data_IF_584306011205
#
_entry.id   IF_584306011205
#
_cell.length_a   1.000
_cell.length_b   1.000
_cell.length_c   1.000
_cell.angle_alpha   90.00
_cell.angle_beta   90.00
_cell.angle_gamma   90.00
#
_symmetry.space_group_name_H-M   'P 1'
#
loop_
_entity.id
_entity.type
_entity.pdbx_description
1 polymer ?
#
# COMPACT_ATOMS: atom_id res chain seq x y z
N UNK A 1 51.16 5.97 -36.29
CA UNK A 1 51.08 4.66 -35.72
C UNK A 1 51.11 4.72 -34.18
N UNK A 2 51.84 5.85 -33.49
CA UNK A 2 51.05 6.92 -31.80
C UNK A 2 49.63 6.65 -31.85
N UNK A 3 49.41 8.02 -32.55
CA UNK A 3 47.85 8.20 -32.79
C UNK A 3 46.93 7.58 -32.70
N UNK A 4 47.07 6.46 -33.74
CA UNK A 4 45.28 5.32 -33.89
C UNK A 4 45.98 4.05 -32.68
N UNK A 5 47.12 4.49 -31.70
CA UNK A 5 46.87 3.17 -30.31
C UNK A 5 46.26 4.19 -29.51
N UNK A 6 46.67 5.31 -29.14
CA UNK A 6 45.94 6.74 -28.41
C UNK A 6 44.37 6.40 -28.41
N UNK A 7 44.10 6.47 -29.39
CA UNK A 7 42.45 6.11 -29.90
C UNK A 7 41.95 4.99 -29.20
N UNK A 8 42.80 3.86 -29.89
CA UNK A 8 42.08 2.57 -29.05
C UNK A 8 42.16 2.31 -27.84
N UNK A 9 43.08 2.72 -27.26
CA UNK A 9 42.94 2.48 -25.47
C UNK A 9 42.21 3.68 -25.21
N UNK A 10 41.80 4.66 -25.97
CA UNK A 10 40.79 5.79 -25.30
C UNK A 10 39.36 5.15 -25.13
N UNK A 11 39.26 4.27 -26.08
CA UNK A 11 38.00 3.28 -26.75
C UNK A 11 37.99 2.03 -25.97
N UNK A 12 38.74 1.64 -25.54
CA UNK A 12 38.79 0.45 -24.57
C UNK A 12 38.65 0.97 -22.86
N UNK A 13 38.83 2.42 -22.89
CA UNK A 13 38.77 3.19 -21.52
C UNK A 13 37.53 3.43 -21.04
N UNK A 14 36.70 3.98 -22.25
CA UNK A 14 35.48 4.11 -22.48
C UNK A 14 34.76 3.06 -22.51
N UNK A 15 34.80 1.87 -23.00
CA UNK A 15 34.00 0.76 -22.97
C UNK A 15 33.84 -0.29 -21.48
N UNK A 16 35.24 0.04 -21.17
CA UNK A 16 35.67 -0.82 -19.34
C UNK A 16 35.27 0.58 -18.35
N UNK A 17 34.88 1.47 -18.80
CA UNK A 17 33.90 2.82 -17.81
C UNK A 17 32.36 2.08 -17.63
N UNK A 18 32.09 2.57 -19.14
CA UNK A 18 30.40 1.88 -19.15
C UNK A 18 30.33 0.34 -18.59
N UNK A 19 31.26 -0.51 -18.91
CA UNK A 19 30.99 -1.69 -18.41
C UNK A 19 30.96 -1.94 -16.45
N UNK A 20 31.63 -0.91 -16.12
CA UNK A 20 32.07 -0.91 -14.44
C UNK A 20 30.92 0.19 -13.55
N UNK A 21 30.18 1.01 -14.42
CA UNK A 21 29.43 1.08 -14.19
C UNK A 21 27.98 0.76 -14.11
N UNK A 22 27.65 0.02 -15.57
CA UNK A 22 26.57 -1.13 -15.76
C UNK A 22 26.77 -2.07 -14.98
N UNK A 23 27.91 -2.54 -14.16
CA UNK A 23 28.15 -3.54 -13.53
C UNK A 23 27.92 -3.22 -11.68
N UNK A 24 28.50 -2.25 -11.64
CA UNK A 24 27.70 -1.14 -9.95
C UNK A 24 26.48 -1.32 -10.08
N UNK A 25 25.65 -0.55 -10.82
CA UNK A 25 24.47 -0.67 -11.29
C UNK A 25 23.91 -2.04 -11.05
N UNK A 26 24.44 -2.99 -12.12
CA UNK A 26 23.34 -4.50 -11.36
C UNK A 26 23.86 -4.80 -10.12
N UNK A 27 24.51 -4.72 -9.15
CA UNK A 27 24.90 -5.19 -8.23
C UNK A 27 24.42 -4.75 -7.20
N UNK A 28 23.54 -3.25 -7.26
CA UNK A 28 22.82 -2.57 -6.85
C UNK A 28 21.33 -3.05 -6.38
N UNK A 29 21.14 -3.63 -8.18
CA UNK A 29 19.88 -3.48 -8.42
C UNK A 29 19.23 -4.90 -8.18
N UNK A 30 20.81 -6.20 -8.33
CA UNK A 30 19.85 -7.82 -7.93
C UNK A 30 18.95 -8.13 -7.02
N UNK A 31 19.42 -7.25 -5.89
CA UNK A 31 18.72 -7.89 -4.82
C UNK A 31 17.62 -7.46 -4.70
N UNK A 32 17.47 -5.83 -5.14
CA UNK A 32 16.07 -5.45 -5.29
C UNK A 32 14.99 -6.21 -5.92
N UNK A 33 15.39 -6.86 -6.91
CA UNK A 33 14.71 -7.54 -8.10
C UNK A 33 14.41 -9.08 -7.39
N UNK A 34 15.52 -9.17 -6.64
CA UNK A 34 15.42 -10.97 -6.05
C UNK A 34 14.55 -10.84 -4.49
N UNK A 35 14.34 -9.85 -4.23
CA UNK A 35 13.91 -9.34 -2.93
C UNK A 35 12.22 -9.60 -3.15
N UNK A 36 11.88 -8.52 -4.46
CA UNK A 36 10.58 -7.85 -4.40
C UNK A 36 9.92 -9.40 -4.75
N UNK A 37 10.77 -9.91 -5.74
CA UNK A 37 10.11 -11.20 -6.48
C UNK A 37 10.01 -12.27 -5.28
N UNK A 38 10.84 -12.52 -4.56
CA UNK A 38 10.87 -13.70 -3.56
C UNK A 38 10.12 -12.99 -2.10
N UNK A 39 9.63 -12.08 -2.49
CA UNK A 39 8.58 -11.13 -1.05
C UNK A 39 6.59 -11.36 -1.61
N UNK A 40 6.84 -11.12 -2.89
CA UNK A 40 5.14 -10.77 -3.39
C UNK A 40 4.97 -12.51 -4.02
N UNK A 41 6.04 -13.13 -4.61
CA UNK A 41 5.62 -14.74 -4.72
C UNK A 41 5.27 -15.50 -3.89
N UNK A 42 5.85 -15.29 -2.56
CA UNK A 42 5.68 -15.74 -1.30
C UNK A 42 4.68 -15.35 -0.84
N UNK A 43 3.82 -13.96 -0.47
CA UNK A 43 2.15 -13.86 -0.56
C UNK A 43 1.42 -14.63 -1.29
N UNK A 44 1.99 -14.62 -2.84
CA UNK A 44 0.60 -15.03 -3.81
C UNK A 44 0.82 -16.57 -3.51
N UNK A 45 1.58 -17.21 -3.66
CA UNK A 45 1.35 -18.85 -2.90
C UNK A 45 0.75 -19.13 -1.77
N UNK A 46 1.45 -18.58 -0.66
CA UNK A 46 0.86 -19.18 0.80
C UNK A 46 -0.18 -18.16 1.38
N UNK A 47 0.05 -16.92 1.05
CA UNK A 47 -1.69 -15.88 1.74
C UNK A 47 -2.62 -16.23 0.90
N UNK A 48 -2.65 -15.64 -0.67
CA UNK A 48 -3.51 -15.44 -1.56
C UNK A 48 -3.96 -16.99 -2.85
N UNK A 49 -2.88 -18.14 -2.13
CA UNK A 49 -3.11 -19.59 -2.20
C UNK A 49 -3.33 -19.47 -3.92
N UNK A 50 -2.46 -18.64 -4.37
CA UNK A 50 -2.36 -18.68 -5.86
C UNK A 50 -1.15 -19.79 -6.87
N UNK A 51 -1.62 -20.35 -8.04
CA UNK A 51 -0.37 -21.01 -8.24
C UNK A 51 0.96 -20.26 -8.58
N UNK A 52 2.00 -21.10 -8.41
CA UNK A 52 3.20 -20.09 -8.04
C UNK A 52 3.48 -19.87 -10.36
N UNK A 53 3.32 -20.50 -10.74
CA UNK A 53 3.73 -20.01 -11.86
C UNK A 53 2.53 -19.47 -12.93
N UNK A 54 1.87 -19.13 -12.34
CA UNK A 54 0.62 -18.04 -12.97
C UNK A 54 1.10 -17.24 -12.27
N UNK A 55 1.90 -17.06 -10.96
CA UNK A 55 1.61 -15.57 -10.40
C UNK A 55 3.18 -14.82 -10.93
N UNK A 56 4.03 -16.15 -11.13
CA UNK A 56 5.16 -15.56 -11.73
C UNK A 56 5.14 -15.25 -13.50
N UNK A 57 4.10 -15.57 -13.58
CA UNK A 57 3.61 -15.01 -14.92
C UNK A 57 3.49 -13.86 -15.25
N UNK A 58 2.07 -13.29 -14.34
CA UNK A 58 1.11 -11.96 -14.04
C UNK A 58 2.04 -11.12 -13.62
N UNK A 59 2.91 -11.25 -12.17
CA UNK A 59 3.04 -10.46 -11.15
C UNK A 59 4.91 -10.66 -11.53
N UNK A 60 5.48 -11.39 -12.36
CA UNK A 60 7.04 -10.88 -12.06
C UNK A 60 7.63 -10.86 -13.86
N UNK A 61 6.74 -11.23 -14.34
CA UNK A 61 7.16 -11.69 -16.24
C UNK A 61 7.41 -10.30 -16.66
N UNK A 62 7.25 -9.04 -16.25
CA UNK A 62 7.70 -7.86 -17.07
C UNK A 62 8.97 -7.77 -16.72
N UNK A 63 9.85 -6.80 -17.50
CA UNK A 63 11.12 -6.33 -16.95
C UNK A 63 11.25 -5.11 -16.07
N UNK A 64 11.97 -5.38 -14.79
CA UNK A 64 13.02 -5.88 -15.05
C UNK A 64 13.06 -7.61 -13.95
N UNK A 65 11.94 -7.32 -14.03
CA UNK A 65 11.67 -8.51 -12.36
C UNK A 65 11.69 -9.77 -13.46
N UNK A 66 11.16 -10.17 -14.67
CA UNK A 66 11.60 -11.38 -15.56
C UNK A 66 12.67 -11.36 -15.47
N UNK A 67 14.39 -10.90 -15.37
CA UNK A 67 15.62 -11.55 -14.82
C UNK A 67 15.82 -12.41 -13.98
N UNK A 68 14.78 -12.35 -12.98
CA UNK A 68 14.68 -13.41 -11.63
C UNK A 68 14.50 -14.96 -11.70
N UNK A 69 14.81 -15.50 -11.46
CA UNK A 69 14.67 -17.05 -11.10
C UNK A 69 13.98 -16.95 -9.58
N UNK A 70 12.87 -17.46 -9.86
CA UNK A 70 12.39 -17.69 -8.07
C UNK A 70 11.53 -19.47 -8.15
N UNK A 71 12.14 -19.54 -6.49
CA UNK A 71 11.79 -20.91 -6.02
C UNK A 71 10.75 -21.11 -4.91
N UNK A 72 10.07 -21.64 -5.28
CA UNK A 72 9.08 -21.97 -3.89
C UNK A 72 9.91 -23.46 -3.45
N UNK A 73 9.99 -22.99 -1.89
CA UNK A 73 10.19 -24.41 -1.14
C UNK A 73 8.61 -24.69 0.24
N UNK A 74 8.04 -25.53 -0.39
CA UNK A 74 7.02 -25.87 0.47
C UNK A 74 6.81 -26.58 2.01
N UNK A 75 8.54 -27.42 1.76
CA UNK A 75 8.44 -28.00 3.06
C UNK A 75 9.12 -26.93 4.45
N UNK A 76 9.19 -25.55 4.14
CA UNK A 76 9.80 -24.27 4.88
C UNK A 76 8.54 -23.28 4.86
N UNK A 77 7.54 -23.58 4.19
CA UNK A 77 6.79 -22.14 3.34
C UNK A 77 7.81 -20.91 3.11
N UNK A 78 8.34 -21.01 2.39
CA UNK A 78 9.52 -20.31 1.31
C UNK A 78 9.47 -19.94 0.31
N UNK A 79 10.01 -18.52 0.14
CA UNK A 79 10.31 -18.41 -1.71
C UNK A 79 11.25 -17.59 -1.53
N UNK A 80 12.79 -18.32 -2.75
CA UNK A 80 14.32 -18.14 -2.80
C UNK A 80 14.12 -17.19 -4.23
N UNK A 81 13.97 -15.93 -4.51
CA UNK A 81 14.50 -15.44 -5.32
C UNK A 81 16.29 -15.20 -5.95
N UNK A 82 16.72 -14.99 -7.35
CA UNK A 82 18.19 -14.92 -7.47
C UNK A 82 17.84 -14.35 -8.66
N UNK A 83 19.20 -13.36 -9.45
CA UNK A 83 19.08 -12.88 -10.91
C UNK A 83 20.45 -13.75 -11.26
N UNK A 84 20.39 -14.78 -12.05
CA UNK A 84 21.00 -15.49 -12.67
C UNK A 84 22.01 -15.87 -11.47
N UNK A 85 21.71 -16.83 -10.50
CA UNK A 85 22.27 -17.36 -9.42
C UNK A 85 22.64 -16.02 -8.23
N UNK A 86 22.78 -14.89 -8.67
CA UNK A 86 23.32 -14.17 -7.64
C UNK A 86 22.30 -13.19 -7.05
N UNK A 87 22.54 -12.95 -5.92
CA UNK A 87 21.96 -11.48 -5.01
C UNK A 87 20.64 -13.12 -4.56
N UNK A 88 20.48 -13.58 -4.36
CA UNK A 88 19.88 -14.60 -3.56
C UNK A 88 19.15 -13.66 -2.24
N UNK A 89 17.92 -13.53 -2.45
CA UNK A 89 17.21 -13.28 -1.14
C UNK A 89 16.14 -14.08 -1.02
N UNK A 90 15.33 -14.41 0.08
CA UNK A 90 14.27 -15.53 0.70
C UNK A 90 13.48 -15.11 1.54
N UNK A 91 12.21 -14.85 1.24
CA UNK A 91 10.63 -14.99 1.89
C UNK A 91 10.48 -15.64 2.68
N UNK A 92 9.92 -15.99 4.09
CA UNK A 92 9.24 -16.85 4.85
C UNK A 92 7.76 -16.62 5.03
N UNK A 93 6.88 -17.67 4.72
CA UNK A 93 5.96 -16.95 5.06
C UNK A 93 5.47 -17.76 6.91
N UNK A 94 4.78 -16.80 7.41
CA UNK A 94 4.54 -17.66 8.81
C UNK A 94 3.02 -17.35 9.06
N UNK A 95 2.04 -18.40 9.37
CA UNK A 95 0.53 -18.25 9.81
C UNK A 95 0.02 -17.28 10.08
N UNK A 96 -0.89 -16.31 9.86
CA UNK A 96 -1.28 -15.05 10.71
C UNK A 96 -0.68 -13.85 10.15
N UNK A 97 0.45 -13.46 9.96
CA UNK A 97 1.33 -12.60 9.73
C UNK A 97 1.79 -12.33 8.04
N UNK A 98 1.54 -13.39 7.49
CA UNK A 98 1.79 -13.61 6.20
C UNK A 98 3.35 -13.67 5.56
N UNK A 99 3.94 -12.91 4.87
CA UNK A 99 5.38 -13.52 4.02
C UNK A 99 6.41 -12.31 5.13
N UNK A 100 7.87 -12.91 5.24
CA UNK A 100 8.29 -11.97 5.80
C UNK A 100 9.64 -11.77 4.79
N UNK A 101 10.58 -11.00 4.30
CA UNK A 101 11.49 -10.65 3.57
C UNK A 101 12.65 -10.75 4.69
N UNK A 102 13.62 -12.04 4.62
CA UNK A 102 14.64 -12.09 5.30
C UNK A 102 15.98 -11.22 4.89
N UNK A 103 16.24 -10.36 5.77
CA UNK A 103 17.23 -9.43 5.94
C UNK A 103 17.63 -9.32 6.88
N UNK A 104 18.99 -8.71 7.46
CA UNK A 104 19.32 -8.41 8.93
C UNK A 104 19.19 -9.10 9.84
N UNK A 105 18.49 -9.60 9.67
CA UNK A 105 18.16 -10.58 10.68
C UNK A 105 18.32 -12.29 10.03
N UNK A 106 18.67 -13.31 11.17
CA UNK A 106 18.50 -14.48 10.33
C UNK A 106 17.19 -15.37 10.03
N UNK A 107 16.79 -16.08 9.36
CA UNK A 107 15.79 -16.98 9.26
C UNK A 107 15.35 -17.63 10.87
N UNK A 108 16.56 -17.91 11.52
CA UNK A 108 15.61 -18.96 13.33
C UNK A 108 15.63 -17.79 14.02
N UNK A 109 16.14 -16.14 13.97
CA UNK A 109 15.37 -15.06 14.61
C UNK A 109 14.14 -14.95 14.07
N UNK A 110 14.28 -14.39 12.33
CA UNK A 110 12.63 -14.33 12.67
C UNK A 110 11.54 -15.32 12.49
N UNK A 111 12.00 -16.77 12.96
CA UNK A 111 10.99 -17.86 12.92
C UNK A 111 10.54 -17.72 14.33
N UNK A 112 11.20 -17.56 15.29
CA UNK A 112 11.79 -17.42 16.66
C UNK A 112 10.66 -16.22 17.41
N UNK A 113 10.47 -15.20 16.50
CA UNK A 113 9.62 -13.96 16.82
C UNK A 113 8.43 -14.51 17.42
N UNK A 114 7.46 -13.78 18.73
CA UNK A 114 6.60 -14.70 18.90
C UNK A 114 5.68 -13.21 18.81
N UNK A 115 4.46 -13.98 18.41
CA UNK A 115 3.07 -13.16 17.88
C UNK A 115 2.07 -13.78 18.35
N UNK A 116 0.95 -12.90 18.69
CA UNK A 116 -0.61 -12.88 18.61
C UNK A 116 -1.79 -12.34 17.75
N UNK A 117 -2.16 -13.19 16.74
CA UNK A 117 -3.17 -12.57 16.06
C UNK A 117 -4.42 -13.09 16.52
N UNK A 118 -5.32 -12.17 17.10
CA UNK A 118 -6.78 -13.20 17.59
C UNK A 118 -7.09 -13.60 16.22
N UNK A 119 -8.21 -14.34 16.91
CA UNK A 119 -9.42 -15.23 15.91
C UNK A 119 -10.45 -14.17 15.57
N UNK A 120 -10.48 -14.46 14.12
CA UNK A 120 -12.06 -13.63 13.68
C UNK A 120 -13.35 -13.61 14.70
N UNK A 121 -14.15 -12.69 14.89
CA UNK A 121 -14.80 -12.90 15.62
C UNK A 121 -16.23 -13.71 15.29
N UNK A 122 -16.24 -13.46 14.16
CA UNK A 122 -17.08 -14.14 12.80
C UNK A 122 -16.35 -15.18 11.78
N UNK A 123 -16.42 -17.20 12.25
CA UNK A 123 -16.00 -17.60 11.59
C UNK A 123 -16.70 -18.07 10.04
N UNK A 124 -17.52 -17.82 9.95
CA UNK A 124 -18.72 -17.86 8.46
C UNK A 124 -19.50 -16.20 8.31
N UNK A 125 -18.20 -15.51 7.80
CA UNK A 125 -19.21 -14.46 7.26
C UNK A 125 -20.38 -14.36 6.43
N UNK A 126 -20.87 -15.26 5.85
CA UNK A 126 -22.30 -15.78 5.34
C UNK A 126 -23.43 -15.70 5.89
N UNK A 127 -22.94 -16.06 6.80
CA UNK A 127 -24.31 -16.09 7.73
C UNK A 127 -24.44 -14.33 8.81
N UNK A 128 -24.20 -13.60 8.29
CA UNK A 128 -24.16 -12.32 8.76
C UNK A 128 -24.07 -11.08 7.62
N UNK A 129 -25.30 -10.21 8.39
CA UNK A 129 -25.33 -9.51 6.68
C UNK A 129 -24.28 -8.15 6.80
N UNK A 130 -24.35 -7.99 5.51
CA UNK A 130 -23.32 -7.11 5.46
C UNK A 130 -23.45 -5.44 5.89
N UNK A 131 -22.81 -4.58 6.22
CA UNK A 131 -21.37 -4.80 6.17
C UNK A 131 -20.82 -5.41 7.05
N UNK A 132 -21.10 -5.82 8.07
CA UNK A 132 -20.28 -6.41 9.30
C UNK A 132 -19.67 -8.42 8.44
N UNK A 133 -20.96 -8.68 7.90
CA UNK A 133 -20.73 -10.26 7.05
C UNK A 133 -20.80 -10.06 5.54
N UNK A 134 -20.67 -10.59 5.11
CA UNK A 134 -20.80 -11.16 3.35
C UNK A 134 -22.08 -11.33 2.82
N UNK A 135 -22.80 -11.65 3.62
CA UNK A 135 -24.55 -11.73 3.40
C UNK A 135 -24.96 -10.89 2.62
N UNK A 136 -25.68 -10.85 0.98
CA UNK A 136 -26.55 -9.34 0.61
C UNK A 136 -27.81 -9.96 0.80
N UNK A 137 -28.50 -8.55 0.86
CA UNK A 137 -29.87 -9.27 1.12
C UNK A 137 -30.26 -9.48 -0.32
N UNK A 138 -31.56 -10.32 -0.50
CA UNK A 138 -31.91 -11.19 -1.70
C UNK A 138 -32.49 -9.51 -2.62
N UNK A 139 -33.05 -8.82 -2.26
CA UNK A 139 -33.32 -7.80 -3.23
C UNK A 139 -33.21 -6.29 -2.87
N UNK A 140 -32.04 -6.11 -3.68
CA UNK A 140 -31.59 -4.66 -3.53
C UNK A 140 -32.94 -3.52 -4.74
N UNK A 141 -33.54 -2.88 -4.03
CA UNK A 141 -33.95 -1.89 -4.59
C UNK A 141 -32.92 -0.84 -4.45
N UNK A 142 -32.38 -0.50 -5.52
CA UNK A 142 -31.41 0.40 -5.58
C UNK A 142 -31.65 1.56 -6.40
N UNK A 143 -32.18 2.97 -6.69
CA UNK A 143 -32.20 4.00 -7.51
C UNK A 143 -30.92 4.05 -8.42
N UNK A 144 -30.19 2.96 -8.70
CA UNK A 144 -28.76 3.00 -9.01
C UNK A 144 -29.00 2.15 -10.61
N UNK A 145 -28.94 2.99 -11.90
CA UNK A 145 -28.71 2.54 -12.79
C UNK A 145 -28.16 1.47 -13.06
N UNK A 146 -28.23 0.26 -13.52
CA UNK A 146 -27.66 -0.65 -13.39
C UNK A 146 -27.01 -1.54 -14.75
N UNK A 147 -27.73 -1.07 -15.53
CA UNK A 147 -27.33 -0.99 -16.76
C UNK A 147 -26.03 -0.20 -17.43
N UNK A 148 -26.11 0.86 -17.01
CA UNK A 148 -24.51 1.46 -17.12
C UNK A 148 -23.53 1.30 -16.29
N UNK A 149 -24.41 1.23 -14.91
CA UNK A 149 -22.82 0.25 -13.77
C UNK A 149 -22.53 -0.82 -14.38
N UNK A 150 -23.25 -1.87 -14.66
CA UNK A 150 -22.41 -3.10 -15.48
C UNK A 150 -21.30 -2.62 -16.86
N UNK A 151 -21.78 -1.24 -17.26
CA UNK A 151 -20.99 -0.81 -18.22
C UNK A 151 -19.70 -0.63 -17.76
N UNK A 152 -19.75 0.46 -16.69
CA UNK A 152 -18.56 1.15 -16.58
C UNK A 152 -17.62 -0.02 -15.98
N UNK A 153 -18.20 -1.07 -15.27
CA UNK A 153 -17.56 -2.37 -14.70
C UNK A 153 -16.83 -3.04 -15.99
N UNK A 154 -17.82 -3.09 -16.40
CA UNK A 154 -17.36 -3.75 -17.93
C UNK A 154 -15.90 -3.23 -18.43
N UNK A 155 -16.29 -1.92 -19.26
CA UNK A 155 -14.69 -0.99 -19.15
C UNK A 155 -13.84 -1.02 -18.44
N UNK A 156 -13.99 -1.04 -17.32
CA UNK A 156 -12.24 -1.15 -15.88
C UNK A 156 -12.31 -2.63 -16.62
N UNK A 157 -12.32 -3.90 -16.66
CA UNK A 157 -11.67 -4.63 -16.95
C UNK A 157 -10.92 -5.01 -18.53
N UNK A 158 -11.73 -4.15 -19.56
CA UNK A 158 -11.08 -4.13 -20.70
C UNK A 158 -10.40 -2.53 -20.84
N UNK A 159 -10.22 -1.83 -20.20
CA UNK A 159 -9.38 -0.88 -20.36
C UNK A 159 -8.18 -0.62 -20.50
N UNK A 160 -7.53 0.28 -21.30
CA UNK A 160 -5.92 0.30 -21.96
C UNK A 160 -5.84 1.35 -21.49
N UNK A 161 -4.23 1.49 -20.75
CA UNK A 161 -3.67 2.88 -20.69
C UNK A 161 -1.86 2.87 -21.33
N UNK A 162 -1.99 3.98 -22.36
CA UNK A 162 -0.82 3.84 -22.80
C UNK A 162 -0.21 2.29 -23.48
N UNK A 163 -1.53 2.05 -24.23
CA UNK A 163 -1.16 0.57 -24.85
C UNK A 163 -1.22 -1.23 -23.70
N UNK A 164 -1.26 -0.42 -22.45
CA UNK A 164 -0.87 -1.61 -21.62
C UNK A 164 -2.26 -2.07 -20.98
N UNK A 165 -2.89 -3.30 -21.08
CA UNK A 165 -3.75 -3.98 -20.23
C UNK A 165 -3.79 -3.21 -19.18
N UNK A 166 -5.08 -2.78 -18.02
CA UNK A 166 -5.24 -2.80 -16.99
C UNK A 166 -4.97 -3.79 -15.95
N UNK A 167 -5.33 -5.17 -16.31
CA UNK A 167 -5.63 -6.15 -15.65
C UNK A 167 -6.10 -5.79 -14.48
N UNK A 168 -7.66 -5.69 -14.73
CA UNK A 168 -8.14 -5.52 -13.27
C UNK A 168 -8.96 -6.92 -12.33
N UNK A 169 -8.53 -6.97 -11.27
CA UNK A 169 -8.69 -8.18 -10.62
C UNK A 169 -10.00 -8.37 -10.23
N UNK A 170 -10.45 -7.07 -9.29
CA UNK A 170 -11.50 -7.09 -8.75
C UNK A 170 -12.19 -5.20 -9.32
N UNK A 171 -13.34 -5.15 -9.29
CA UNK A 171 -14.26 -4.32 -8.80
C UNK A 171 -15.42 -3.71 -8.89
N UNK A 172 -15.81 -3.14 -7.35
CA UNK A 172 -16.50 -3.60 -6.55
C UNK A 172 -17.27 -1.41 -5.96
N UNK A 173 -18.44 -1.79 -6.30
CA UNK A 173 -19.24 -0.74 -5.74
C UNK A 173 -20.20 -0.58 -4.71
N UNK A 174 -20.07 0.34 -4.23
CA UNK A 174 -21.12 0.67 -2.73
C UNK A 174 -21.54 1.75 -2.94
N UNK A 175 -22.79 1.94 -2.99
CA UNK A 175 -24.09 3.01 -2.93
C UNK A 175 -24.71 2.88 -1.60
N UNK A 176 -24.97 4.01 -0.58
CA UNK A 176 -25.69 4.55 0.20
C UNK A 176 -25.61 3.47 0.79
N UNK A 177 -24.35 2.64 1.21
CA UNK A 177 -23.53 1.58 2.05
C UNK A 177 -24.14 0.41 1.73
N UNK A 178 -24.60 0.07 0.45
CA UNK A 178 -25.08 -1.51 -0.14
C UNK A 178 -24.01 -1.71 -1.39
N UNK A 179 -23.71 -3.09 -1.64
CA UNK A 179 -22.99 -3.33 -2.54
C UNK A 179 -24.24 -3.43 -3.47
N UNK A 180 -23.69 -2.64 -4.80
CA UNK A 180 -24.52 -2.15 -6.05
C UNK A 180 -23.89 -3.06 -7.20
N UNK A 181 -22.61 -3.04 -7.36
CA UNK A 181 -21.87 -3.76 -8.53
C UNK A 181 -20.63 -4.57 -7.66
N UNK A 182 -20.78 -5.80 -7.82
CA UNK A 182 -19.40 -6.82 -8.00
C UNK A 182 -18.93 -7.40 -8.50
N UNK A 183 -17.72 -7.44 -9.96
CA UNK A 183 -17.11 -8.54 -10.33
C UNK A 183 -15.50 -8.51 -10.08
N UNK A 184 -15.35 -10.12 -10.46
CA UNK A 184 -13.83 -10.32 -10.51
C UNK A 184 -13.39 -11.03 -11.55
N UNK A 185 -12.07 -10.92 -11.92
CA UNK A 185 -11.59 -11.70 -13.12
C UNK A 185 -11.13 -13.15 -12.93
N UNK A 186 -10.93 -14.16 -13.84
CA UNK A 186 -11.26 -15.32 -13.39
C UNK A 186 -9.49 -15.98 -12.78
N UNK A 187 -9.76 -16.45 -12.10
CA UNK A 187 -9.21 -16.99 -11.10
C UNK A 187 -8.87 -15.95 -9.89
N UNK A 188 -9.91 -15.31 -9.62
CA UNK A 188 -10.24 -14.64 -8.23
C UNK A 188 -11.77 -14.35 -7.96
N UNK A 189 -11.54 -14.55 -6.83
CA UNK A 189 -13.31 -14.48 -6.24
C UNK A 189 -13.24 -12.99 -4.75
N UNK A 190 -14.98 -13.29 -4.52
CA UNK A 190 -14.56 -12.68 -3.22
C UNK A 190 -14.11 -12.45 -1.65
N UNK A 191 -12.95 -13.82 -2.10
CA UNK A 191 -12.56 -14.33 -0.64
C UNK A 191 -11.07 -14.00 -0.79
N UNK A 192 -10.59 -13.83 -2.18
CA UNK A 192 -9.63 -13.53 -2.64
C UNK A 192 -8.87 -12.41 -1.95
N UNK A 193 -7.93 -12.30 -1.40
CA UNK A 193 -6.95 -11.42 -1.05
C UNK A 193 -6.37 -10.79 -1.81
N UNK A 194 -6.03 -9.48 -1.74
CA UNK A 194 -5.00 -8.78 -2.46
C UNK A 194 -4.33 -7.87 -2.41
N UNK A 195 -3.27 -7.51 -2.67
CA UNK A 195 -2.24 -6.27 -1.94
C UNK A 195 -2.85 -4.88 -2.48
N UNK A 196 -2.74 -4.56 -1.07
CA UNK A 196 -2.84 -2.78 -1.05
C UNK A 196 -2.00 -2.07 -1.64
N UNK A 197 -1.00 -2.98 -1.56
CA UNK A 197 0.11 -1.70 -1.49
C UNK A 197 0.26 -0.46 -1.15
N UNK A 198 0.34 1.12 -1.57
CA UNK A 198 0.37 2.48 -0.14
C UNK A 198 -1.09 2.95 0.20
N UNK A 199 -1.89 1.40 -0.15
CA UNK A 199 -3.61 2.08 0.62
C UNK A 199 -3.27 1.21 1.77
N UNK A 200 -2.05 1.07 2.56
CA UNK A 200 -1.82 0.28 3.57
C UNK A 200 -1.51 1.47 4.54
N UNK A 201 -1.32 2.86 3.46
CA UNK A 201 -0.39 4.24 4.43
C UNK A 201 -2.09 4.68 5.06
N UNK A 202 -3.24 4.50 4.76
CA UNK A 202 -4.41 4.72 4.73
C UNK A 202 -4.70 4.23 6.20
N UNK A 203 -4.70 2.81 6.27
CA UNK A 203 -5.09 2.05 7.49
C UNK A 203 -4.17 2.76 8.54
N UNK A 204 -3.01 2.53 8.75
CA UNK A 204 -1.87 2.62 9.53
C UNK A 204 -2.34 4.42 10.01
N UNK A 205 -2.63 5.77 9.13
CA UNK A 205 -3.47 6.84 9.48
C UNK A 205 -4.84 6.22 10.24
N UNK A 206 -5.52 5.43 9.97
CA UNK A 206 -6.67 5.14 10.95
C UNK A 206 -6.04 4.47 12.02
N UNK A 207 -5.05 3.51 12.48
CA UNK A 207 -4.86 3.17 13.58
C UNK A 207 -3.89 4.52 14.58
N UNK A 208 -3.23 5.10 13.70
CA UNK A 208 -2.79 6.51 14.31
C UNK A 208 -4.02 7.27 14.98
N UNK A 209 -4.99 7.52 14.27
CA UNK A 209 -6.16 8.03 14.70
C UNK A 209 -7.24 7.10 15.81
N UNK A 210 -6.94 5.90 16.24
CA UNK A 210 -7.66 5.41 17.13
C UNK A 210 -6.71 5.58 18.30
N UNK A 211 -5.02 5.76 18.22
CA UNK A 211 -4.48 5.96 19.45
C UNK A 211 -4.38 7.94 19.33
N UNK A 212 -4.76 8.57 19.20
CA UNK A 212 -5.19 9.59 19.33
C UNK A 212 -6.77 10.17 20.08
N UNK A 213 -7.66 9.11 19.97
CA UNK A 213 -9.16 9.22 20.22
C UNK A 213 -8.79 8.51 21.51
N UNK A 214 -7.67 7.82 21.54
CA UNK A 214 -7.88 6.78 23.61
C UNK A 214 -6.42 7.73 24.14
N UNK A 215 -6.29 9.09 23.32
CA UNK A 215 -5.16 10.39 24.32
C UNK A 215 -3.78 9.37 24.50
N UNK A 216 -3.35 8.47 23.82
CA UNK A 216 -2.36 8.12 23.78
C UNK A 216 -1.07 8.40 22.93
N UNK A 217 -1.58 9.97 22.13
CA UNK A 217 -0.63 10.09 20.86
C UNK A 217 -1.38 11.43 20.76
N UNK A 218 -0.56 12.87 20.26
CA UNK A 218 -1.27 14.19 19.90
C UNK A 218 -0.22 14.34 18.85
N UNK A 219 -1.24 14.86 17.18
CA UNK A 219 0.01 15.05 16.74
C UNK A 219 0.35 16.36 16.55
N UNK A 220 0.19 17.22 17.37
CA UNK A 220 1.18 18.30 17.39
C UNK A 220 2.24 18.21 18.49
N UNK A 221 3.21 16.90 19.00
CA UNK A 221 4.31 16.90 19.70
C UNK A 221 4.67 16.34 18.80
N UNK A 222 5.82 16.46 18.98
CA UNK A 222 7.07 15.98 18.07
C UNK A 222 7.04 14.28 18.31
N UNK A 223 7.11 13.80 17.30
CA UNK A 223 7.18 12.48 16.92
C UNK A 223 7.83 11.54 18.01
N UNK A 224 7.72 10.45 18.38
CA UNK A 224 8.37 10.02 19.66
C UNK A 224 9.30 8.80 19.20
N UNK A 225 10.17 9.50 17.96
CA UNK A 225 11.50 8.50 17.75
C UNK A 225 12.67 9.16 18.49
N UNK A 226 13.25 8.19 19.35
CA UNK A 226 14.04 8.15 20.10
C UNK A 226 15.66 8.83 19.65
N UNK A 227 15.87 7.66 17.99
CA UNK A 227 17.12 8.82 17.20
C UNK A 227 16.90 9.76 16.81
N UNK A 228 15.46 10.19 17.34
CA UNK A 228 15.85 11.95 17.21
C UNK A 228 16.13 12.70 17.93
N UNK A 229 16.06 12.31 19.09
CA UNK A 229 16.00 13.39 20.34
C UNK A 229 16.91 13.96 20.85
N UNK A 230 18.10 14.09 20.01
CA UNK A 230 19.33 15.09 20.26
C UNK A 230 20.03 15.11 18.81
N UNK A 231 19.26 15.46 17.63
CA UNK A 231 19.42 15.80 16.35
C UNK A 231 18.46 17.00 16.06
N UNK A 232 18.64 17.39 14.51
CA UNK A 232 18.23 18.60 14.48
C UNK A 232 16.32 18.05 13.82
N UNK A 233 16.28 16.57 13.63
CA UNK A 233 15.15 16.47 13.52
C UNK A 233 14.31 15.95 14.53
N UNK A 234 14.08 16.54 15.55
CA UNK A 234 13.60 16.35 16.98
C UNK A 234 12.22 17.25 17.47
N UNK A 235 12.23 18.14 16.37
CA UNK A 235 10.82 18.92 15.91
C UNK A 235 10.12 18.47 14.98
N UNK A 236 10.39 17.25 14.20
CA UNK A 236 9.40 16.35 13.74
C UNK A 236 8.23 16.07 14.10
N UNK A 237 7.24 16.60 14.05
CA UNK A 237 5.94 16.51 14.56
C UNK A 237 5.01 15.23 13.90
N UNK A 238 4.12 14.16 14.72
CA UNK A 238 3.45 13.09 14.40
C UNK A 238 2.83 13.94 13.11
N UNK A 239 2.39 15.22 12.82
CA UNK A 239 1.19 15.55 12.11
C UNK A 239 2.26 15.85 10.68
N UNK A 240 3.21 15.84 10.66
CA UNK A 240 4.43 15.65 9.53
C UNK A 240 4.55 14.93 8.78
N UNK A 241 4.88 13.76 9.99
CA UNK A 241 5.09 12.26 9.29
C UNK A 241 3.42 11.80 8.71
N UNK A 242 2.76 12.42 8.98
CA UNK A 242 0.97 12.00 8.82
C UNK A 242 1.10 12.37 7.18
N UNK A 243 1.06 14.34 7.50
CA UNK A 243 0.97 14.54 5.93
C UNK A 243 1.82 14.62 5.17
N UNK A 244 3.10 14.12 5.07
CA UNK A 244 4.52 14.14 4.33
C UNK A 244 5.26 14.79 4.26
N UNK A 245 5.73 15.98 5.12
CA UNK A 245 6.48 16.93 5.04
C UNK A 245 7.30 16.99 6.26
N UNK A 246 8.01 15.66 6.63
CA UNK A 246 9.17 15.61 7.29
C UNK A 246 10.50 16.09 6.86
N UNK A 247 11.07 16.26 5.78
CA UNK A 247 11.92 16.49 4.65
C UNK A 247 12.99 16.05 4.93
N UNK A 248 12.83 14.60 5.12
CA UNK A 248 13.63 13.76 5.15
C UNK A 248 13.84 13.57 3.57
N UNK A 249 15.42 13.05 3.39
CA UNK A 249 16.04 12.72 2.48
C UNK A 249 16.01 11.04 1.53
N UNK A 250 14.38 10.92 1.52
CA UNK A 250 13.74 9.79 0.85
C UNK A 250 13.12 9.74 -0.96
N UNK A 251 13.89 9.54 -1.64
CA UNK A 251 12.98 9.04 -2.79
C UNK A 251 12.43 8.30 -2.99
N UNK A 252 11.02 8.32 -3.33
CA UNK A 252 10.27 7.18 -3.75
C UNK A 252 10.01 7.10 -4.88
N UNK A 253 11.17 6.29 -5.41
CA UNK A 253 11.10 5.82 -6.57
C UNK A 253 11.60 4.75 -7.02
N UNK A 254 10.69 3.43 -7.71
CA UNK A 254 10.69 2.18 -8.07
C UNK A 254 11.09 1.55 -9.66
N UNK A 255 11.58 2.46 -10.21
CA UNK A 255 12.40 1.75 -11.28
C UNK A 255 13.71 1.83 -11.04
N UNK A 256 14.44 1.54 -9.79
CA UNK A 256 15.93 1.59 -9.76
C UNK A 256 15.97 1.47 -8.56
N UNK A 257 17.40 0.95 -8.14
CA UNK A 257 17.90 1.24 -6.80
C UNK A 257 17.31 2.82 -6.02
N UNK A 258 16.94 3.05 -5.09
CA UNK A 258 16.33 4.37 -4.52
C UNK A 258 16.04 3.91 -2.79
N UNK A 259 16.03 4.83 -2.07
CA UNK A 259 15.61 4.61 -0.69
C UNK A 259 14.25 3.91 -0.49
N UNK A 260 13.18 3.81 -1.19
CA UNK A 260 12.30 3.04 -1.41
C UNK A 260 13.00 1.71 -1.34
N UNK A 261 13.39 1.46 -2.61
CA UNK A 261 13.29 0.14 -3.14
C UNK A 261 14.39 -0.59 -2.01
N UNK A 262 15.17 -0.04 -1.31
CA UNK A 262 16.39 -0.26 -0.61
C UNK A 262 15.80 -0.42 0.62
N UNK A 263 14.83 0.21 1.31
CA UNK A 263 13.80 -0.13 2.47
C UNK A 263 13.34 -1.03 2.44
N UNK A 264 12.46 -1.37 1.08
CA UNK A 264 11.61 -2.67 0.88
C UNK A 264 11.92 -4.08 0.45
N UNK A 265 13.10 -3.91 0.09
CA UNK A 265 13.69 -5.21 -0.68
C UNK A 265 15.29 -5.68 0.23
N UNK A 266 16.12 -4.47 0.90
CA UNK A 266 16.94 -5.09 1.43
C UNK A 266 17.33 -4.79 2.78
N UNK A 267 16.02 -3.73 3.33
CA UNK A 267 16.85 -3.87 5.15
C UNK A 267 15.49 -4.74 5.56
N UNK A 268 15.83 -5.11 7.52
CA UNK A 268 15.23 -5.45 8.05
C UNK A 268 14.24 -4.70 9.15
N UNK A 269 14.65 -3.70 9.21
CA UNK A 269 13.67 -2.42 9.83
C UNK A 269 14.22 -1.35 9.20
N UNK A 270 12.70 -1.66 8.50
CA UNK A 270 13.00 -0.27 7.52
C UNK A 270 12.11 1.07 8.02
N UNK A 271 11.73 1.59 9.69
CA UNK A 271 11.63 2.37 9.66
C UNK A 271 12.76 2.84 10.81
N UNK A 272 13.24 2.11 10.90
CA UNK A 272 14.75 2.25 11.80
C UNK A 272 15.60 2.99 10.44
N UNK A 273 15.72 2.34 9.01
CA UNK A 273 16.32 2.76 8.00
C UNK A 273 16.31 4.57 7.93
N UNK A 274 14.47 4.08 7.55
CA UNK A 274 14.26 5.37 7.48
C UNK A 274 14.76 6.71 8.25
N UNK A 275 14.62 6.71 9.53
CA UNK A 275 14.69 7.40 10.46
C UNK A 275 16.11 7.91 10.52
N UNK A 276 17.54 7.28 10.26
CA UNK A 276 18.32 7.29 10.04
C UNK A 276 19.07 8.36 8.87
N UNK A 277 17.95 8.33 7.80
CA UNK A 277 18.26 9.63 6.92
C UNK A 277 18.50 10.84 7.25
N UNK A 278 19.24 11.80 6.55
CA UNK A 278 19.59 13.14 6.83
C UNK A 278 17.83 14.13 6.57
N UNK A 279 18.14 15.22 6.60
CA UNK A 279 17.30 16.00 6.04
C UNK A 279 18.12 16.60 4.69
N UNK A 280 16.93 16.89 4.01
CA UNK A 280 16.68 17.44 2.54
C UNK A 280 16.41 18.39 2.70
N UNK A 281 15.28 19.00 3.36
CA UNK A 281 15.07 20.14 3.43
C UNK A 281 14.23 20.38 5.09
N UNK A 282 13.83 21.80 5.43
CA UNK A 282 13.37 21.66 6.81
C UNK A 282 12.21 21.03 7.34
N UNK A 283 11.78 20.53 8.60
CA UNK A 283 10.71 19.91 8.53
C UNK A 283 9.64 20.96 8.58
N UNK A 284 8.19 20.73 7.92
CA UNK A 284 7.19 21.20 7.40
C UNK A 284 7.22 22.76 5.97
N UNK A 285 8.41 22.37 5.35
CA UNK A 285 8.81 23.24 4.40
C UNK A 285 8.34 22.44 3.01
N UNK A 286 8.00 21.72 3.04
CA UNK A 286 7.60 21.29 1.86
C UNK A 286 7.03 19.42 1.86
N UNK A 287 5.85 19.38 0.94
CA UNK A 287 5.19 18.18 0.91
C UNK A 287 6.24 17.65 0.02
N UNK A 288 6.82 16.38 0.30
CA UNK A 288 6.74 15.40 -0.49
C UNK A 288 6.54 13.72 0.23
N UNK A 289 5.79 13.00 -0.37
CA UNK A 289 5.40 11.67 -0.54
C UNK A 289 6.82 10.56 -0.30
N UNK A 290 6.34 9.81 0.88
CA UNK A 290 7.06 8.87 1.45
C UNK A 290 6.90 8.14 1.77
N UNK A 291 6.86 6.81 1.82
CA UNK A 291 7.19 5.02 2.57
C UNK A 291 7.82 5.14 3.69
N UNK A 292 8.52 5.54 3.71
CA UNK A 292 9.42 5.67 5.09
C UNK A 292 8.51 6.27 6.12
N UNK A 293 8.07 7.51 5.59
CA UNK A 293 7.42 8.06 6.80
C UNK A 293 6.43 7.51 7.27
N UNK A 294 5.45 6.62 6.72
CA UNK A 294 4.36 5.92 7.44
C UNK A 294 5.24 4.29 7.85
N UNK A 295 6.17 3.84 7.31
CA UNK A 295 6.79 3.00 8.42
C UNK A 295 7.21 3.13 10.10
N UNK A 296 7.49 4.69 9.90
CA UNK A 296 7.94 5.02 11.02
C UNK A 296 6.96 5.07 12.12
N UNK A 297 5.26 5.68 11.29
CA UNK A 297 4.43 5.77 11.70
C UNK A 297 3.92 4.31 12.05
N UNK A 298 4.25 3.44 11.53
CA UNK A 298 3.86 1.78 11.99
C UNK A 298 4.69 1.31 13.38
N UNK A 299 5.82 1.97 13.26
CA UNK A 299 6.89 1.91 14.50
C UNK A 299 6.37 2.72 15.68
N UNK A 300 5.84 3.92 15.17
CA UNK A 300 5.09 4.67 16.64
C UNK A 300 4.21 3.84 17.19
N UNK A 301 3.05 3.41 16.05
CA UNK A 301 2.17 2.76 16.93
C UNK A 301 2.52 1.17 17.42
N UNK A 302 3.70 0.62 17.41
CA UNK A 302 4.12 -0.57 18.05
C UNK A 302 5.01 -0.05 19.36
N UNK A 303 5.69 1.15 19.37
CA UNK A 303 6.11 1.56 20.70
C UNK A 303 5.05 2.20 21.76
N UNK A 304 3.92 2.72 21.28
CA UNK A 304 2.88 3.36 21.94
C UNK A 304 1.50 2.06 22.55
N UNK A 305 1.38 0.94 21.48
CA UNK A 305 0.64 -0.33 21.98
C UNK A 305 1.79 -1.05 23.00
N UNK A 306 2.62 -1.59 22.58
CA UNK A 306 3.54 -2.21 23.75
C UNK A 306 3.79 -3.95 22.77
N UNK A 307 4.93 -4.54 22.31
CA UNK A 307 5.33 -5.88 21.85
C UNK A 307 4.07 -6.70 22.03
N UNK A 308 3.54 -6.44 23.32
CA UNK A 308 2.52 -7.78 23.88
C UNK A 308 1.18 -7.62 22.79
N UNK A 309 0.86 -6.68 22.63
CA UNK A 309 -0.50 -6.32 21.93
C UNK A 309 0.19 -5.58 20.33
N UNK A 310 0.78 -5.49 20.18
CA UNK A 310 0.82 -4.85 18.70
C UNK A 310 0.49 -5.59 18.11
N UNK A 311 0.65 -6.83 17.74
CA UNK A 311 0.28 -7.83 16.24
C UNK A 311 -1.11 -7.98 16.45
N UNK A 312 -1.75 -8.11 17.80
CA UNK A 312 -3.26 -7.74 17.74
C UNK A 312 -3.62 -7.29 17.59
N UNK A 313 -3.32 -5.66 18.00
CA UNK A 313 -4.14 -4.34 18.13
C UNK A 313 -4.51 -3.55 16.66
N UNK A 314 -3.84 -3.83 15.60
CA UNK A 314 -4.52 -3.44 13.82
C UNK A 314 -6.04 -4.47 13.83
N UNK A 315 -6.19 -6.00 14.45
CA UNK A 315 -7.19 -6.67 14.50
C UNK A 315 -8.11 -6.49 15.23
N UNK A 316 -8.11 -6.23 16.63
CA UNK A 316 -9.12 -5.50 17.71
C UNK A 316 -9.37 -4.54 17.32
N UNK A 317 -8.67 -3.20 17.26
CA UNK A 317 -9.12 -1.83 17.28
C UNK A 317 -9.62 -1.33 15.93
N UNK A 318 -9.55 -2.21 14.59
CA UNK A 318 -9.74 -1.67 13.62
C UNK A 318 -10.82 -2.67 12.94
N UNK A 319 -9.74 -3.93 12.38
CA UNK A 319 -10.22 -4.72 11.28
C UNK A 319 -11.40 -5.48 11.60
N UNK A 320 -11.31 -5.76 12.57
CA UNK A 320 -13.01 -6.80 13.77
C UNK A 320 -14.11 -5.97 14.05
N UNK A 321 -14.04 -4.50 14.26
CA UNK A 321 -14.89 -3.60 14.47
C UNK A 321 -15.47 -3.18 13.33
N UNK A 322 -14.98 -3.79 12.34
CA UNK A 322 -15.50 -2.55 11.02
C UNK A 322 -15.68 -4.29 9.86
N UNK A 323 -16.02 -5.48 10.56
CA UNK A 323 -15.78 -6.49 9.67
C UNK A 323 -14.48 -7.04 8.47
N UNK A 324 -13.78 -6.30 8.74
CA UNK A 324 -12.53 -6.79 7.61
C UNK A 324 -12.08 -8.26 8.42
N UNK A 325 -12.77 -9.23 7.79
CA UNK A 325 -11.81 -10.57 8.95
C UNK A 325 -10.86 -11.51 8.03
N UNK A 326 -10.35 -10.71 6.75
CA UNK A 326 -9.64 -11.78 6.09
C UNK A 326 -8.61 -10.33 5.45
N UNK A 327 -8.58 -9.67 6.41
CA UNK A 327 -6.98 -8.59 6.38
C UNK A 327 -5.96 -9.12 7.30
N UNK A 328 -4.74 -9.35 6.37
CA UNK A 328 -3.27 -9.47 6.78
C UNK A 328 -2.74 -8.27 6.75
N UNK A 329 -1.93 -8.11 7.37
CA UNK A 329 -0.37 -6.75 7.50
C UNK A 329 0.89 -7.73 7.37
N UNK A 330 1.32 -7.49 6.63
CA UNK A 330 2.56 -8.37 6.44
C UNK A 330 4.10 -7.51 7.08
N UNK A 331 4.35 -7.79 8.07
CA UNK A 331 5.95 -7.36 8.77
C UNK A 331 6.98 -7.30 7.96
N UNK A 332 7.56 -6.58 8.31
CA UNK A 332 9.53 -6.63 8.05
C UNK A 332 10.35 -7.59 8.95
N UNK A 333 10.96 -7.66 9.07
CA UNK A 333 12.07 -8.70 9.39
C UNK A 333 12.25 -8.13 11.18
N UNK A 334 12.49 -7.13 11.21
CA UNK A 334 12.20 -6.67 12.77
C UNK A 334 10.78 -6.92 13.48
N UNK A 335 9.91 -7.49 12.34
CA UNK A 335 8.37 -7.51 13.12
C UNK A 335 7.70 -6.25 13.14
N UNK A 336 8.05 -5.25 12.88
CA UNK A 336 7.24 -4.16 12.12
C UNK A 336 6.67 -4.31 11.28
N UNK A 337 5.02 -4.02 11.46
CA UNK A 337 4.39 -4.29 10.51
C UNK A 337 4.35 -2.89 8.95
N UNK A 338 4.77 -3.47 7.59
CA UNK A 338 4.61 -2.29 6.59
C UNK A 338 3.85 -1.88 6.40
N UNK A 339 3.83 -0.66 6.95
CA UNK A 339 2.30 0.07 7.33
C UNK A 339 2.49 1.38 5.91
N UNK A 340 3.84 1.23 5.14
CA UNK A 340 3.70 1.65 4.10
C UNK A 340 3.06 1.00 2.44
N UNK A 341 3.07 -0.27 3.02
CA UNK A 341 2.94 -1.07 1.20
C UNK A 341 2.08 -2.68 1.52
N UNK A 342 2.29 -3.29 2.71
CA UNK A 342 1.84 -4.46 2.60
C UNK A 342 0.61 -5.17 3.52
N UNK A 343 -0.75 -4.34 3.48
CA UNK A 343 -2.07 -4.90 3.55
C UNK A 343 -2.42 -5.93 2.72
N UNK A 344 -2.70 -6.71 2.42
CA UNK A 344 -3.87 -7.71 1.89
C UNK A 344 -5.12 -7.84 2.39
N UNK A 345 -5.96 -7.54 1.29
CA UNK A 345 -7.52 -7.83 2.18
C UNK A 345 -8.16 -8.32 0.63
N UNK A 346 -9.69 -8.29 1.17
CA UNK A 346 -10.51 -9.04 0.00
C UNK A 346 -11.10 -7.59 -0.77
N UNK A 347 -11.84 -7.64 -1.60
CA UNK A 347 -12.38 -6.13 -2.70
C UNK A 347 -13.24 -5.62 -1.24
N UNK A 348 -14.20 -6.52 -0.96
CA UNK A 348 -15.38 -6.45 0.31
C UNK A 348 -14.56 -5.44 1.85
N UNK A 349 -13.40 -6.37 2.02
CA UNK A 349 -13.01 -5.40 2.92
C UNK A 349 -12.30 -4.44 2.89
N UNK A 350 -11.75 -3.76 1.63
CA UNK A 350 -11.49 -2.86 1.41
C UNK A 350 -12.56 -1.54 1.27
N UNK A 351 -13.91 -2.34 0.81
CA UNK A 351 -14.32 -1.26 0.62
C UNK A 351 -15.54 -0.89 2.10
N UNK A 352 -15.12 -2.28 3.29
CA UNK A 352 -15.60 -1.81 4.63
C UNK A 352 -14.69 -0.52 4.75
N UNK A 353 -13.25 -0.61 4.75
CA UNK A 353 -12.57 0.73 5.11
C UNK A 353 -13.10 1.58 4.24
N UNK A 354 -13.30 1.77 3.52
CA UNK A 354 -14.18 3.14 2.22
C UNK A 354 -15.11 3.13 3.45
N UNK A 355 -15.99 2.51 3.94
CA UNK A 355 -17.43 3.28 4.05
C UNK A 355 -16.97 3.66 5.74
N UNK A 356 -15.64 3.19 7.02
CA UNK A 356 -15.64 3.64 7.75
C UNK A 356 -15.04 5.55 7.62
N UNK A 357 -14.68 5.64 6.59
CA UNK A 357 -14.20 6.95 6.57
C UNK A 357 -15.54 7.76 5.77
N UNK A 358 -16.38 7.14 4.49
CA UNK A 358 -17.73 8.07 4.33
C UNK A 358 -18.71 7.93 5.22
N UNK A 359 -18.17 7.49 6.48
CA UNK A 359 -19.28 7.46 7.38
C UNK A 359 -18.54 8.04 8.55
N UNK A 360 -17.38 9.08 8.26
CA UNK A 360 -17.05 9.92 9.37
C UNK A 360 -16.19 9.06 10.40
N UNK A 361 -16.06 8.02 10.19
CA UNK A 361 -15.54 7.26 11.72
C UNK A 361 -16.41 6.11 12.42
N UNK A 362 -17.26 6.67 11.84
CA UNK A 362 -18.94 5.64 12.27
C UNK A 362 -18.84 4.68 11.81
N UNK A 363 -19.01 3.41 12.41
CA UNK A 363 -19.27 1.66 11.35
C UNK A 363 -20.39 0.95 13.04
N UNK A 364 -21.29 0.59 12.60
CA UNK A 364 -22.11 -0.37 13.12
C UNK A 364 -22.66 0.12 14.80
N UNK A 365 -22.82 1.96 14.70
CA UNK A 365 -23.34 2.27 15.62
C UNK A 365 -22.56 2.79 16.83
N UNK A 366 -20.71 2.66 15.86
CA UNK A 366 -19.75 2.85 17.30
C UNK A 366 -18.74 4.06 16.68
N UNK A 367 -18.34 4.66 17.31
CA UNK A 367 -16.98 6.02 16.74
C UNK A 367 -15.62 5.06 16.93
N UNK A 368 -15.51 4.32 15.53
CA UNK A 368 -14.29 3.76 15.82
C UNK A 368 -12.82 4.71 15.39
N UNK A 369 -12.76 5.73 14.86
CA UNK A 369 -11.94 6.79 14.55
C UNK A 369 -12.68 7.95 14.53
N UNK A 370 -11.97 9.09 15.55
CA UNK A 370 -13.38 10.42 15.67
C UNK A 370 -13.24 11.18 14.09
N UNK A 371 -14.90 11.53 14.03
CA UNK A 371 -15.16 12.47 13.34
C UNK A 371 -14.13 13.62 13.07
N UNK A 372 -13.52 13.92 13.81
CA UNK A 372 -12.83 14.96 13.87
C UNK A 372 -11.49 14.85 13.23
N UNK A 373 -10.87 13.69 13.53
CA UNK A 373 -9.72 12.52 12.47
C UNK A 373 -10.30 12.56 11.06
N UNK A 374 -11.32 12.10 10.79
CA UNK A 374 -11.77 11.81 9.64
C UNK A 374 -11.53 13.31 8.83
N UNK A 375 -12.12 14.12 9.26
CA UNK A 375 -12.07 15.89 9.03
C UNK A 375 -10.56 16.21 8.40
N UNK A 376 -9.76 16.07 9.39
CA UNK A 376 -8.26 16.42 9.05
C UNK A 376 -7.52 15.36 8.46
N UNK A 377 -7.84 14.19 7.55
CA UNK A 377 -7.15 13.34 7.08
C UNK A 377 -7.58 13.85 5.73
N UNK A 378 -8.64 14.77 5.38
CA UNK A 378 -9.05 14.80 4.27
C UNK A 378 -8.76 16.85 4.03
N UNK A 379 -7.50 17.35 4.95
CA UNK A 379 -6.92 18.37 5.09
C UNK A 379 -5.96 18.52 4.34
N UNK A 380 -5.78 19.03 3.14
CA UNK A 380 -4.46 19.13 2.57
C UNK A 380 -3.65 20.48 3.72
N UNK A 381 -2.02 20.16 3.78
CA UNK A 381 -1.38 20.81 4.40
C UNK A 381 -0.86 22.35 3.28
N UNK A 382 -0.26 23.46 4.19
CA UNK A 382 -0.28 24.60 3.29
C UNK A 382 1.08 24.17 2.21
N UNK A 383 1.79 23.64 2.69
CA UNK A 383 2.91 23.12 2.23
C UNK A 383 2.87 21.87 0.98
N UNK A 384 1.78 21.43 0.52
CA UNK A 384 1.24 20.82 -0.57
C UNK A 384 0.65 21.85 -1.32
N UNK A 385 1.49 22.23 -2.32
CA UNK A 385 1.01 23.46 -3.31
C UNK A 385 -0.04 23.05 -4.31
N UNK A 386 -0.18 21.50 -4.52
CA UNK A 386 -1.51 20.64 -5.49
C UNK A 386 -2.54 20.60 -4.23
N UNK A 387 -2.09 20.56 -3.08
CA UNK A 387 -3.85 20.03 -2.52
C UNK A 387 -4.51 18.58 -2.28
N UNK A 388 -3.43 17.78 -2.94
CA UNK A 388 -3.65 17.10 -3.15
C UNK A 388 -3.36 15.62 -2.17
N UNK A 389 -3.10 15.92 -0.87
CA UNK A 389 -2.65 14.30 0.32
C UNK A 389 -2.96 15.23 1.78
N UNK A 390 -3.66 14.50 2.39
CA UNK A 390 -4.19 14.87 3.79
C UNK A 390 -3.48 13.98 4.71
N UNK A 391 -3.80 13.62 5.79
CA UNK A 391 -3.49 12.41 6.64
C UNK A 391 -3.26 10.89 6.06
N UNK A 392 -2.50 10.46 5.39
CA UNK A 392 -2.22 9.03 4.52
C UNK A 392 -3.57 9.06 3.43
N UNK A 393 -4.15 10.26 2.91
CA UNK A 393 -4.85 10.17 2.01
C UNK A 393 -5.03 11.42 0.69
N UNK A 394 -4.89 10.57 -0.69
CA UNK A 394 -5.15 11.62 -1.54
C UNK A 394 -6.23 12.07 -1.83
N UNK A 395 -6.22 13.56 -2.29
CA UNK A 395 -7.20 14.03 -2.24
C UNK A 395 -7.72 14.42 -3.82
N UNK A 396 -8.38 15.20 -4.33
CA UNK A 396 -9.23 15.61 -5.28
C UNK A 396 -8.57 16.99 -5.61
N UNK A 397 -7.30 17.36 -5.68
CA UNK A 397 -6.78 18.45 -5.59
C UNK A 397 -6.36 18.79 -6.80
N UNK A 398 -5.47 19.99 -7.46
CA UNK A 398 -5.37 21.00 -8.28
C UNK A 398 -4.46 19.53 -9.24
N UNK A 399 -4.62 19.88 -10.58
CA UNK A 399 -4.26 19.23 -11.50
C UNK A 399 -2.69 19.34 -11.40
N UNK A 400 -1.72 18.52 -11.50
CA UNK A 400 -0.76 18.93 -12.41
C UNK A 400 0.25 20.10 -13.32
N UNK A 401 -0.55 19.73 -14.41
CA UNK A 401 -0.49 19.91 -15.87
C UNK A 401 -1.47 20.93 -15.88
N UNK A 402 -2.48 21.31 -15.43
CA UNK A 402 -3.47 22.38 -15.28
C UNK A 402 -3.88 22.76 -13.63
N UNK A 403 -3.52 23.75 -13.00
CA UNK A 403 -3.34 24.04 -11.63
C UNK A 403 -4.86 24.61 -11.68
N UNK A 404 -5.79 25.19 -12.85
CA UNK A 404 -7.22 25.71 -12.72
C UNK A 404 -7.92 24.67 -13.08
N UNK A 405 -7.34 23.47 -12.79
CA UNK A 405 -8.51 22.24 -12.58
C UNK A 405 -8.44 21.53 -11.64
N UNK A 406 -9.06 20.65 -11.17
CA UNK A 406 -8.79 18.87 -10.32
C UNK A 406 -8.02 18.23 -10.85
N UNK A 407 -7.59 17.36 -10.45
CA UNK A 407 -7.00 16.05 -10.83
C UNK A 407 -8.24 15.21 -11.75
N UNK A 408 -8.84 14.99 -11.08
CA UNK A 408 -10.60 14.86 -11.90
C UNK A 408 -11.48 15.71 -11.89
N UNK A 409 -11.55 16.35 -12.85
CA UNK A 409 -12.68 17.36 -13.33
C UNK A 409 -13.76 17.06 -13.76
N UNK A 410 -14.32 15.03 -13.81
CA UNK A 410 -15.90 15.09 -14.03
C UNK A 410 -16.09 14.52 -12.75
N UNK A 411 -15.38 14.31 -11.43
CA UNK A 411 -15.63 13.74 -10.51
C UNK A 411 -15.92 14.90 -9.26
N UNK A 412 -16.94 14.66 -8.42
CA UNK A 412 -16.97 15.97 -7.06
C UNK A 412 -15.65 16.08 -6.46
N UNK A 413 -15.90 17.17 -5.86
CA UNK A 413 -14.23 17.84 -5.05
C UNK A 413 -14.02 16.86 -3.87
N UNK A 414 -15.02 16.51 -3.16
CA UNK A 414 -14.80 15.92 -2.01
C UNK A 414 -14.37 14.49 -2.48
N UNK A 415 -13.93 14.34 -3.52
CA UNK A 415 -13.27 13.23 -4.15
C UNK A 415 -11.91 13.00 -2.62
N UNK A 416 -11.82 12.10 -1.75
CA UNK A 416 -10.54 11.29 -1.64
C UNK A 416 -10.46 9.48 -1.49
N UNK A 417 -9.29 9.72 -1.89
CA UNK A 417 -9.00 8.37 -1.81
C UNK A 417 -7.32 7.58 -1.30
N UNK A 418 -7.56 6.35 -1.24
CA UNK A 418 -6.64 5.56 -0.97
C UNK A 418 -6.45 5.04 -2.39
N UNK A 419 -3.96 5.43 -2.79
CA UNK A 419 -4.31 4.60 -3.78
C UNK A 419 -2.75 3.87 -3.46
N UNK A 420 -2.91 2.53 -4.27
CA UNK A 420 -1.95 1.70 -4.29
C UNK A 420 -0.57 1.59 -5.41
N UNK A 421 0.82 1.01 -5.78
CA UNK A 421 0.80 0.81 -6.73
C UNK A 421 0.39 -0.16 -7.52
N UNK A 422 0.04 0.02 -9.15
CA UNK A 422 -0.40 -0.55 -10.00
C UNK A 422 -2.09 -0.61 -10.22
N UNK A 423 -2.20 0.47 -9.33
CA UNK A 423 -3.60 0.87 -9.39
C UNK A 423 -4.48 0.10 -8.50
N UNK A 424 -3.94 0.43 -7.60
CA UNK A 424 -4.74 -0.61 -6.10
C UNK A 424 -5.79 1.32 -5.49
N UNK A 425 -6.75 1.21 -5.35
CA UNK A 425 -7.56 2.17 -5.13
C UNK A 425 -8.99 2.19 -4.32
N UNK A 426 -9.29 2.74 -3.50
CA UNK A 426 -10.38 3.15 -2.45
C UNK A 426 -10.85 4.22 -3.08
N UNK A 427 -11.75 4.70 -4.14
CA UNK A 427 -12.69 6.03 -3.95
C UNK A 427 -13.72 6.14 -3.01
N UNK A 428 -13.57 7.25 -2.75
CA UNK A 428 -14.86 7.45 -1.35
C UNK A 428 -15.33 8.94 -1.78
N UNK A 429 -16.55 9.04 -2.28
CA UNK A 429 -17.19 10.69 -2.22
C UNK A 429 -18.50 10.69 -1.68
N UNK A 430 -18.38 11.28 -0.78
CA UNK A 430 -19.33 11.86 0.62
C UNK A 430 -20.42 12.32 0.39
N UNK A 431 -20.27 13.28 -0.94
CA UNK A 431 -21.48 13.98 -1.69
C UNK A 431 -22.59 13.18 -2.31
N UNK A 432 -21.73 11.55 -2.76
CA UNK A 432 -22.77 10.70 -4.02
C UNK A 432 -22.87 9.50 -2.81
N UNK A 433 -22.39 9.51 -1.51
CA UNK A 433 -22.98 8.34 -0.54
C UNK A 433 -21.74 7.13 -1.49
N UNK A 434 -20.45 7.34 -2.13
CA UNK A 434 -20.34 6.15 -2.80
C UNK A 434 -18.77 5.55 -2.63
N UNK A 435 -18.94 4.84 -2.21
CA UNK A 435 -17.31 3.74 -2.32
C UNK A 435 -17.50 2.81 -3.64
N UNK A 436 -16.12 3.33 -3.99
CA UNK A 436 -15.48 2.49 -5.30
C UNK A 436 -14.40 1.64 -4.93
N UNK A 437 -13.98 0.52 -5.08
CA UNK A 437 -12.63 -0.47 -4.83
C UNK A 437 -12.64 -1.07 -5.95
N UNK A 438 -11.06 -0.89 -6.56
CA UNK A 438 -10.93 -1.15 -7.81
C UNK A 438 -9.32 -1.94 -7.93
N UNK A 439 -9.16 -3.02 -7.56
CA UNK A 439 -7.82 -3.82 -8.17
C UNK A 439 -7.03 -4.62 -8.89
N UNK A 440 -6.01 -4.75 -9.34
CA UNK A 440 -5.63 -4.91 -10.41
C UNK A 440 -4.05 -4.55 -10.37
N UNK A 441 -3.25 -4.92 -11.38
CA UNK A 441 -2.04 -4.89 -11.75
C UNK A 441 -0.92 -3.70 -12.34
N UNK A 442 -1.77 -3.08 -13.62
CA UNK A 442 -1.59 -1.56 -14.04
C UNK A 442 -2.58 -0.45 -13.93
N UNK A 443 -2.15 0.67 -13.96
CA UNK A 443 -2.99 2.14 -13.67
C UNK A 443 -4.19 2.04 -14.82
N UNK A 444 -5.04 2.65 -14.44
CA UNK A 444 -6.26 2.69 -15.34
C UNK A 444 -6.48 4.46 -15.56
N UNK A 445 -7.73 4.55 -16.46
CA UNK A 445 -7.89 6.00 -16.75
C UNK A 445 -9.37 6.19 -15.61
N UNK A 446 -8.69 6.97 -14.52
CA UNK A 446 -9.59 7.04 -13.52
C UNK A 446 -10.34 7.81 -13.20
N UNK A 447 -10.01 8.95 -13.88
CA UNK A 447 -11.35 10.22 -14.15
C UNK A 447 -12.32 9.35 -14.75
N UNK A 448 -12.24 8.75 -15.99
CA UNK A 448 -12.98 7.87 -17.24
C UNK A 448 -14.10 6.76 -16.27
N UNK A 449 -13.36 6.37 -16.03
CA UNK A 449 -14.13 5.22 -14.37
C UNK A 449 -14.89 5.96 -13.88
N UNK A 450 -14.50 6.80 -12.87
CA UNK A 450 -15.70 7.82 -12.17
C UNK A 450 -16.49 8.08 -12.60
N UNK A 451 -16.53 9.10 -13.86
CA UNK A 451 -17.35 9.94 -14.86
C UNK A 451 -18.46 8.86 -15.20
N UNK A 452 -18.21 7.34 -15.33
CA UNK A 452 -18.92 6.40 -15.90
C UNK A 452 -19.74 5.62 -14.37
N UNK A 453 -18.91 5.42 -13.73
CA UNK A 453 -19.61 4.59 -12.55
C UNK A 453 -20.70 6.22 -11.65
N UNK A 454 -20.33 7.48 -11.41
CA UNK A 454 -21.31 8.61 -11.26
C UNK A 454 -22.34 8.57 -12.63
N UNK A 455 -22.36 8.23 -13.60
CA UNK A 455 -23.32 8.70 -13.97
C UNK A 455 -24.76 7.57 -13.94
N UNK A 456 -24.07 6.60 -13.37
CA UNK A 456 -24.96 5.22 -12.74
C UNK A 456 -25.85 5.75 -11.60
N UNK A 457 -25.22 6.47 -10.81
CA UNK A 457 -25.50 6.61 -9.60
C UNK A 457 -26.67 8.59 -9.63
N UNK A 458 -27.85 8.19 -8.52
CA UNK A 458 -28.44 9.01 -8.80
C UNK A 458 -28.05 10.55 -8.43
#
# INVERSE_FOLDING_TARGET
>A
MKKRRVVIYSVWGVILSVIGVAFSYAWMAFPIISGYGAKNLCSAVYLQHRQADQAIREDLGEFPLSLGTYTVNAADSSVTGSVWGFAKKKAIYRKGLGSTLVNDLSEAQIRAQSFRIPEAPVTDPDTVDWPMGDRLPDTPSSPVNGALLQTAIRHIFDDTLDQIPSQTRAALVVYDGRIVAEKYATGFDRNTVMIGWSMSKSITGALIGILVKQGKLNVQDPAPVAEWAHTDKHRITLRQLLQQTTGLAFREVYSGPSEATNMLFKKGDMAAYTAALPLATEPGSRFHYSSGNSNILSRIIRQTVGENDYHSFPYTALFYRIGMYHTVLEPDASGTFIGSSYSYATARDFARFGLLYLNKGQYNGEEIVPAAWVNESIQAPAENELKNYGYQFWLNGRDKKDSTQTEFPDVPRDLFYADGYGGQYIYIIPSRKLVVVRLGLHKIRQNKFLKEVLAAIP
#
